data_IF_470278114313
#
_entry.id   IF_470278114313
#
_cell.length_a   1.000
_cell.length_b   1.000
_cell.length_c   1.000
_cell.angle_alpha   90.00
_cell.angle_beta   90.00
_cell.angle_gamma   90.00
#
_symmetry.space_group_name_H-M   'P 1'
#
loop_
_entity.id
_entity.type
_entity.pdbx_description
1 polymer ?
#
# COMPACT_ATOMS: atom_id res chain seq x y z
N UNK A 1 18.22 24.19 9.31
CA UNK A 1 17.18 23.39 7.95
C UNK A 1 15.77 23.93 8.91
N UNK A 2 15.54 24.95 8.06
CA UNK A 2 14.21 25.70 7.69
C UNK A 2 12.56 25.10 7.00
N UNK A 3 12.15 24.86 8.10
CA UNK A 3 10.97 24.68 7.56
C UNK A 3 10.05 23.98 6.39
N UNK A 4 10.54 22.92 6.20
CA UNK A 4 9.67 21.94 4.52
C UNK A 4 8.86 21.20 6.04
N UNK A 5 7.49 21.79 6.33
CA UNK A 5 6.01 21.34 6.64
C UNK A 5 5.83 20.68 5.36
N UNK A 6 5.36 19.07 5.94
CA UNK A 6 5.38 18.19 4.51
C UNK A 6 4.02 18.56 4.18
N UNK A 7 3.36 19.31 3.02
CA UNK A 7 2.14 19.67 2.30
C UNK A 7 1.78 18.43 1.45
N UNK A 8 2.30 16.88 2.05
CA UNK A 8 1.75 15.39 1.18
C UNK A 8 0.21 15.28 1.32
N UNK A 9 0.21 15.95 0.03
CA UNK A 9 -1.17 15.27 -0.73
C UNK A 9 -0.49 14.92 -2.28
N UNK A 10 0.82 14.58 -2.76
CA UNK A 10 0.80 14.22 -3.85
C UNK A 10 0.92 12.95 -3.88
N UNK A 11 -0.51 12.24 -5.17
CA UNK A 11 -1.06 11.03 -5.33
C UNK A 11 0.82 10.47 -5.63
N UNK A 12 0.72 8.87 -5.44
CA UNK A 12 1.42 7.87 -5.45
C UNK A 12 2.13 8.30 -6.70
N UNK A 13 1.22 8.13 -8.12
CA UNK A 13 1.22 8.40 -9.44
C UNK A 13 2.20 9.31 -9.80
N UNK A 14 2.34 10.07 -8.67
CA UNK A 14 2.97 11.48 -9.30
C UNK A 14 4.53 11.35 -8.64
N UNK A 15 4.96 11.01 -7.64
CA UNK A 15 5.75 10.37 -6.67
C UNK A 15 6.84 9.46 -7.57
N UNK A 16 5.77 8.00 -8.10
CA UNK A 16 6.80 7.03 -8.89
C UNK A 16 6.69 7.62 -10.43
N UNK A 17 6.70 8.77 -11.03
CA UNK A 17 6.67 9.12 -12.21
C UNK A 17 8.34 9.88 -11.85
N UNK A 18 7.83 10.65 -11.08
CA UNK A 18 9.18 12.13 -10.52
C UNK A 18 10.32 11.05 -10.60
N UNK A 19 10.15 10.06 -9.92
CA UNK A 19 11.37 9.15 -8.92
C UNK A 19 12.03 8.03 -10.15
N UNK A 20 10.79 7.79 -11.28
CA UNK A 20 11.00 6.44 -12.28
C UNK A 20 12.59 6.84 -12.74
N UNK A 21 13.30 8.17 -12.92
CA UNK A 21 14.73 7.82 -13.96
C UNK A 21 15.50 7.56 -12.83
N UNK A 22 15.26 7.54 -11.72
CA UNK A 22 16.20 7.12 -10.28
C UNK A 22 16.33 6.03 -10.09
N UNK A 23 15.37 5.11 -10.24
CA UNK A 23 14.96 3.49 -10.32
C UNK A 23 15.91 2.89 -11.05
N UNK A 24 16.64 1.96 -10.60
CA UNK A 24 17.70 0.93 -11.15
C UNK A 24 16.75 0.01 -12.13
N UNK A 25 16.57 -0.32 -12.81
CA UNK A 25 15.83 -1.49 -13.66
C UNK A 25 15.67 -3.02 -12.61
N UNK A 26 14.32 -3.30 -12.58
CA UNK A 26 14.19 -4.31 -11.40
C UNK A 26 14.54 -4.35 -10.17
N UNK A 27 14.77 -3.17 -9.56
CA UNK A 27 14.74 -3.04 -8.23
C UNK A 27 13.37 -3.16 -7.89
N UNK A 28 13.36 -4.05 -6.19
CA UNK A 28 12.07 -3.79 -5.61
C UNK A 28 11.93 -2.55 -5.23
N UNK A 29 10.27 -2.43 -5.26
CA UNK A 29 10.00 -1.09 -4.59
C UNK A 29 9.21 -1.41 -3.79
N UNK A 30 8.77 -1.26 -2.30
CA UNK A 30 7.89 -1.29 -1.14
C UNK A 30 7.50 -0.43 -1.34
N UNK A 31 5.48 -0.39 -1.17
CA UNK A 31 5.18 0.58 -0.82
C UNK A 31 4.09 0.41 0.77
N UNK A 32 4.68 0.98 1.52
CA UNK A 32 3.75 0.77 2.93
C UNK A 32 2.88 2.05 2.89
N UNK A 33 1.71 1.66 3.03
CA UNK A 33 0.13 2.25 2.89
C UNK A 33 -0.65 1.74 3.24
N UNK A 34 -2.17 2.46 3.65
CA UNK A 34 -2.95 1.80 4.10
C UNK A 34 -4.03 1.98 2.59
N UNK A 35 -3.50 2.51 1.58
CA UNK A 35 -4.05 2.40 0.24
C UNK A 35 -4.88 3.28 0.17
N UNK A 36 -5.61 4.21 1.12
CA UNK A 36 -7.29 4.92 1.29
C UNK A 36 -6.72 5.97 0.47
N UNK A 37 -7.78 6.58 -0.20
CA UNK A 37 -7.51 8.42 -0.53
C UNK A 37 -6.62 8.60 -1.44
N UNK A 38 -6.22 7.53 -2.00
CA UNK A 38 -5.17 7.96 -3.13
C UNK A 38 -5.74 6.87 -4.49
N UNK A 39 -6.86 7.67 -5.19
CA UNK A 39 -6.99 7.12 -6.01
C UNK A 39 -6.17 6.78 -7.45
N UNK A 40 -5.24 7.12 -7.36
CA UNK A 40 -3.85 6.88 -8.37
C UNK A 40 -2.95 5.69 -7.92
N UNK A 41 -3.33 4.78 -6.75
CA UNK A 41 -2.23 3.85 -6.41
C UNK A 41 -2.40 2.40 -7.39
N UNK A 42 -3.90 2.13 -8.06
CA UNK A 42 -3.65 1.27 -8.95
C UNK A 42 -2.59 1.32 -10.01
N UNK A 43 -2.84 2.63 -10.39
CA UNK A 43 -2.20 3.34 -11.87
C UNK A 43 -0.28 3.07 -11.29
N UNK A 44 -0.17 3.53 -10.41
CA UNK A 44 1.17 3.31 -10.04
C UNK A 44 1.70 1.98 -10.17
N UNK A 45 1.31 1.03 -9.06
CA UNK A 45 1.67 0.02 -9.19
C UNK A 45 1.31 -0.75 -10.48
N UNK A 46 0.80 -0.77 -11.12
CA UNK A 46 0.80 -0.86 -12.53
C UNK A 46 1.87 -0.67 -13.59
N UNK A 47 2.30 0.45 -13.59
CA UNK A 47 3.39 1.04 -14.13
C UNK A 47 4.00 0.93 -13.45
N UNK A 48 4.67 0.42 -12.27
CA UNK A 48 6.30 0.32 -11.65
C UNK A 48 5.74 -1.42 -12.51
N UNK A 49 5.30 -2.51 -11.73
CA UNK A 49 5.08 -3.94 -12.42
C UNK A 49 5.45 -4.14 -13.68
N UNK A 50 5.19 -2.90 -14.60
CA UNK A 50 4.94 -2.90 -16.51
C UNK A 50 6.56 -2.55 -16.85
N UNK A 51 6.95 -1.83 -15.41
CA UNK A 51 8.98 -2.00 -16.06
C UNK A 51 9.67 -2.48 -15.10
N UNK A 52 8.86 -3.75 -15.13
CA UNK A 52 9.65 -5.23 -14.22
C UNK A 52 10.15 -4.79 -13.09
N UNK A 53 9.73 -3.45 -12.16
CA UNK A 53 9.88 -4.16 -10.57
C UNK A 53 9.67 -4.84 -9.93
N UNK A 54 10.09 -5.10 -8.74
CA UNK A 54 8.85 -6.15 -8.18
C UNK A 54 8.21 -5.35 -6.93
N UNK A 55 7.31 -5.09 -7.05
CA UNK A 55 6.33 -4.36 -6.24
C UNK A 55 6.18 -5.00 -4.94
N UNK A 56 6.23 -4.29 -3.93
CA UNK A 56 5.87 -5.34 -2.26
C UNK A 56 4.92 -4.26 -2.01
N UNK A 57 3.71 -4.75 -1.73
CA UNK A 57 2.72 -3.40 -1.15
C UNK A 57 2.22 -4.81 0.66
N UNK A 58 2.95 -3.77 1.47
CA UNK A 58 2.42 -3.79 2.95
C UNK A 58 1.72 -2.99 3.21
N UNK A 59 0.32 -3.34 3.61
CA UNK A 59 -0.93 -2.80 3.72
C UNK A 59 -1.40 -2.12 4.81
N UNK A 60 -1.00 -1.61 6.17
CA UNK A 60 -1.86 -1.67 7.52
C UNK A 60 -3.01 -1.61 7.42
N UNK A 61 -4.29 -2.38 8.00
CA UNK A 61 -5.57 -2.49 7.74
C UNK A 61 -6.05 -0.99 8.94
N UNK A 62 -6.41 0.23 8.46
CA UNK A 62 -7.26 1.36 8.99
C UNK A 62 -8.16 0.69 9.80
N UNK A 63 -9.06 0.08 8.71
CA UNK A 63 -10.79 -0.75 9.46
C UNK A 63 -10.73 -1.32 10.72
N UNK A 64 -9.36 -2.52 10.85
CA UNK A 64 -9.03 -2.83 11.91
C UNK A 64 -8.68 -2.00 13.24
N UNK A 65 -7.63 -1.29 12.77
CA UNK A 65 -7.16 0.00 13.99
C UNK A 65 -8.36 0.72 14.01
N UNK A 66 -9.08 1.01 13.48
CA UNK A 66 -10.22 1.63 13.98
C UNK A 66 -11.55 0.84 15.04
N UNK A 67 -11.58 -0.03 14.38
CA UNK A 67 -12.63 -1.44 15.75
C UNK A 67 -12.03 -1.40 16.86
N UNK A 68 -10.44 -1.67 16.95
CA UNK A 68 -9.84 -1.13 18.04
C UNK A 68 -10.24 -0.39 19.26
N UNK A 69 -10.22 1.07 18.50
CA UNK A 69 -10.55 2.07 18.98
C UNK A 69 -11.48 2.42 19.16
N UNK A 70 -12.64 2.29 18.32
CA UNK A 70 -13.93 3.35 18.27
C UNK A 70 -14.71 2.00 18.38
N UNK A 71 -16.57 2.37 18.58
CA UNK A 71 -17.28 1.24 18.36
C UNK A 71 -17.58 1.72 16.79
N UNK A 72 -17.53 1.07 15.70
CA UNK A 72 -17.85 1.02 14.53
C UNK A 72 -19.36 -0.19 14.05
N UNK A 73 -20.01 0.46 13.96
CA UNK A 73 -21.66 -0.63 13.88
C UNK A 73 -20.94 -1.39 12.97
N UNK A 74 -21.14 -2.95 13.21
CA UNK A 74 -21.30 -3.86 12.63
C UNK A 74 -21.28 -4.36 11.12
N UNK A 75 -22.62 -3.77 10.34
CA UNK A 75 -22.56 -3.57 8.89
C UNK A 75 -21.45 -2.54 8.39
N UNK A 76 -21.17 -1.53 8.76
CA UNK A 76 -20.32 -0.68 7.74
C UNK A 76 -18.87 -1.50 8.41
N UNK A 77 -18.48 -2.28 9.29
CA UNK A 77 -17.32 -2.96 9.52
C UNK A 77 -17.50 -3.54 8.40
N UNK A 78 -18.04 -4.85 7.82
CA UNK A 78 -18.30 -5.50 7.14
C UNK A 78 -18.14 -5.07 5.80
N UNK A 79 -18.67 -4.16 5.23
CA UNK A 79 -18.72 -3.27 4.00
C UNK A 79 -16.95 -2.85 4.03
N UNK A 80 -16.47 -2.15 4.73
CA UNK A 80 -14.79 -1.72 5.01
C UNK A 80 -14.04 -2.96 4.96
N UNK A 81 -14.36 -3.75 5.16
CA UNK A 81 -13.94 -4.91 4.99
C UNK A 81 -13.51 -5.76 3.57
N UNK A 82 -14.78 -5.74 2.81
CA UNK A 82 -14.98 -6.20 1.71
C UNK A 82 -14.72 -5.02 0.50
N UNK A 83 -14.71 -3.70 0.96
CA UNK A 83 -13.51 -3.03 -0.07
C UNK A 83 -12.59 -2.89 0.36
N UNK A 84 -12.05 -3.36 1.25
CA UNK A 84 -10.36 -3.45 1.36
C UNK A 84 -9.83 -4.63 0.80
N UNK A 85 -10.76 -5.75 1.02
CA UNK A 85 -10.17 -7.11 0.07
C UNK A 85 -10.34 -7.01 -1.05
N UNK A 86 -11.20 -6.17 -1.89
CA UNK A 86 -11.64 -5.76 -3.39
C UNK A 86 -10.35 -5.08 -3.77
N UNK A 87 -9.50 -4.23 -3.01
CA UNK A 87 -9.01 -2.96 -3.43
C UNK A 87 -7.35 -3.76 -3.10
N UNK A 88 -7.13 -4.70 -2.21
CA UNK A 88 -6.01 -5.51 -2.12
C UNK A 88 -5.49 -6.32 -3.37
N UNK A 89 -7.27 -7.59 -3.59
CA UNK A 89 -7.04 -8.08 -4.72
C UNK A 89 -6.80 -7.68 -5.77
N UNK A 90 -7.07 -5.81 -5.86
CA UNK A 90 -6.76 -5.56 -7.24
C UNK A 90 -5.34 -4.99 -7.73
N UNK A 91 -5.48 -5.22 -6.23
CA UNK A 91 -3.36 -4.66 -6.87
C UNK A 91 -2.72 -6.16 -7.04
N UNK A 92 -2.66 -6.95 -6.59
CA UNK A 92 -2.24 -8.09 -6.51
C UNK A 92 -2.28 -8.53 -8.02
N UNK A 93 -3.57 -8.67 -8.77
CA UNK A 93 -3.97 -8.50 -10.19
C UNK A 93 -2.90 -6.98 -11.08
N UNK A 94 -2.20 -6.40 -10.65
CA UNK A 94 -1.58 -5.68 -11.22
C UNK A 94 -0.20 -5.85 -10.77
N UNK A 95 -0.04 -7.11 -10.30
CA UNK A 95 1.43 -7.87 -10.66
C UNK A 95 1.97 -6.91 -9.09
N UNK A 96 1.34 -6.57 -8.50
CA UNK A 96 2.30 -6.63 -6.98
C UNK A 96 2.18 -7.54 -6.04
N UNK A 97 2.81 -7.84 -5.40
CA UNK A 97 2.84 -8.83 -3.98
C UNK A 97 2.52 -8.00 -2.78
N UNK A 98 1.37 -8.60 -2.47
CA UNK A 98 0.41 -7.95 -1.51
C UNK A 98 0.43 -8.54 -0.25
N UNK A 99 0.47 -7.81 1.25
CA UNK A 99 0.79 -8.43 2.34
C UNK A 99 -0.08 -7.39 3.23
N UNK A 100 -1.01 -8.13 3.70
CA UNK A 100 -2.52 -7.47 4.65
C UNK A 100 -1.57 -7.70 5.71
N UNK A 101 -1.20 -6.46 6.61
CA UNK A 101 -0.20 -6.52 7.51
C UNK A 101 -1.16 -5.64 8.68
N UNK A 102 -1.77 -6.32 9.80
CA UNK A 102 -2.44 -6.26 10.79
C UNK A 102 -1.46 -5.53 11.94
N UNK A 103 -1.73 -4.19 12.28
CA UNK A 103 -0.97 -3.30 13.15
C UNK A 103 -0.58 -4.00 14.52
N UNK A 104 -0.70 -5.57 14.84
CA UNK A 104 -0.40 -5.73 16.33
C UNK A 104 0.75 -6.89 15.76
N UNK A 105 0.81 -6.64 14.46
CA UNK A 105 1.96 -7.74 13.77
C UNK A 105 3.35 -6.72 13.64
N UNK A 106 4.54 -7.43 14.20
CA UNK A 106 5.75 -6.68 13.65
C UNK A 106 6.20 -6.78 12.63
N UNK A 107 6.44 -5.32 12.05
CA UNK A 107 7.27 -5.01 10.16
C UNK A 107 7.99 -6.31 10.10
N UNK A 108 8.94 -6.67 10.73
CA UNK A 108 9.78 -7.53 10.67
C UNK A 108 9.43 -8.92 10.17
N UNK A 109 8.23 -9.06 11.02
CA UNK A 109 7.76 -10.49 10.45
C UNK A 109 6.60 -10.51 9.42
N UNK A 110 6.29 -9.60 9.19
CA UNK A 110 5.57 -9.17 8.16
C UNK A 110 6.82 -8.87 7.05
N UNK A 111 8.15 -8.87 7.03
CA UNK A 111 8.90 -8.82 5.82
C UNK A 111 9.28 -10.07 5.22
N UNK A 112 9.28 -10.91 6.53
CA UNK A 112 9.56 -12.50 6.29
C UNK A 112 8.35 -13.46 5.64
N UNK A 113 7.56 -12.55 5.29
CA UNK A 113 6.49 -13.15 4.06
C UNK A 113 6.77 -12.70 2.94
N UNK A 114 8.03 -12.25 2.65
CA UNK A 114 8.39 -11.48 0.93
C UNK A 114 9.52 -12.73 1.21
N UNK A 115 9.89 -13.36 1.55
CA UNK A 115 11.43 -13.95 1.12
C UNK A 115 10.93 -15.29 1.09
N UNK A 116 9.41 -15.64 1.21
CA UNK A 116 9.11 -17.37 1.11
C UNK A 116 8.51 -17.78 -0.19
N UNK A 117 8.48 -17.19 -1.32
CA UNK A 117 8.14 -17.24 -2.52
C UNK A 117 9.05 -16.81 -3.44
#
# INVERSE_FOLDING_TARGET
MAGVAPKGNMPLQAVTNALSPRFSRGSPVFIISSLEGDGTVPHAVRDLSGRNHEVIVLSPSSTDYERLVSRVPRMSYEVMKLERQNRLTALAGFGARVIDWMPDVELSQALLQVKLS
#
